data_IF_898878256629
#
_entry.id   IF_898878256629
#
_cell.length_a   1.000
_cell.length_b   1.000
_cell.length_c   1.000
_cell.angle_alpha   90.00
_cell.angle_beta   90.00
_cell.angle_gamma   90.00
#
_symmetry.space_group_name_H-M   'P 1'
#
loop_
_entity.id
_entity.type
_entity.pdbx_description
1 polymer ?
#
# COMPACT_ATOMS: atom_id res chain seq x y z
N UNK A 1 14.46 -18.37 22.17
CA UNK A 1 14.87 -17.14 20.91
C UNK A 1 16.43 -16.88 21.08
N UNK A 2 17.80 -17.07 20.79
CA UNK A 2 19.06 -16.83 21.28
C UNK A 2 19.45 -15.08 20.41
N UNK A 3 19.24 -14.00 21.34
CA UNK A 3 19.96 -13.45 20.19
C UNK A 3 21.01 -13.01 19.74
N UNK A 4 21.69 -13.16 18.91
CA UNK A 4 22.84 -12.78 18.44
C UNK A 4 23.47 -11.68 18.63
N UNK A 5 25.07 -11.27 18.35
CA UNK A 5 25.24 -10.29 18.71
C UNK A 5 25.05 -8.98 18.15
N UNK A 6 24.38 -9.16 16.48
CA UNK A 6 23.93 -7.87 15.67
C UNK A 6 22.32 -7.78 16.29
N UNK A 7 21.42 -9.00 17.23
CA UNK A 7 20.03 -8.72 17.68
C UNK A 7 20.59 -7.19 18.57
N UNK A 8 21.62 -7.44 19.26
CA UNK A 8 21.81 -6.75 20.56
C UNK A 8 22.09 -5.39 20.59
N UNK A 9 23.06 -5.44 19.23
CA UNK A 9 22.80 -3.75 18.72
C UNK A 9 22.55 -3.41 18.18
N UNK A 10 20.97 -3.83 17.42
CA UNK A 10 20.20 -3.06 16.71
C UNK A 10 19.17 -3.20 17.87
N UNK A 11 19.10 -3.85 19.09
CA UNK A 11 17.46 -3.60 19.32
C UNK A 11 18.06 -2.53 21.11
N UNK A 12 19.40 -1.53 20.98
CA UNK A 12 19.83 -0.12 21.48
C UNK A 12 18.49 0.35 21.55
N UNK A 13 18.28 1.24 22.53
CA UNK A 13 17.49 2.24 22.37
C UNK A 13 17.55 3.50 21.28
N UNK A 14 18.92 3.74 20.84
CA UNK A 14 18.88 5.15 20.09
C UNK A 14 18.47 4.38 18.95
N UNK A 15 19.29 3.20 18.40
CA UNK A 15 18.54 2.31 17.05
C UNK A 15 17.17 2.16 16.96
N UNK A 16 16.42 2.10 18.13
CA UNK A 16 15.00 1.79 17.72
C UNK A 16 14.30 3.06 17.81
N UNK A 17 14.44 4.07 17.96
CA UNK A 17 14.25 5.32 17.84
C UNK A 17 14.89 5.84 16.28
N UNK A 18 15.56 5.50 15.77
CA UNK A 18 16.04 5.97 14.10
C UNK A 18 15.66 4.68 13.55
N UNK A 19 15.10 3.67 13.88
CA UNK A 19 13.95 2.99 13.06
C UNK A 19 13.04 3.16 13.05
N UNK A 20 12.18 3.85 14.29
CA UNK A 20 10.79 4.77 14.01
C UNK A 20 10.83 5.31 13.10
N UNK A 21 11.60 6.43 12.78
CA UNK A 21 11.79 7.85 12.14
C UNK A 21 12.28 7.57 11.13
N UNK A 22 13.00 6.25 10.55
CA UNK A 22 13.49 5.74 9.22
C UNK A 22 12.24 5.31 8.50
N UNK A 23 11.33 4.59 9.48
CA UNK A 23 10.51 3.75 9.23
C UNK A 23 9.17 5.29 8.48
N UNK A 24 9.25 5.67 9.22
CA UNK A 24 7.94 7.11 9.08
C UNK A 24 8.36 7.91 7.77
N UNK A 25 9.76 8.73 7.91
CA UNK A 25 10.30 9.14 6.76
C UNK A 25 9.82 8.50 5.10
N UNK A 26 10.34 7.16 5.48
CA UNK A 26 10.30 6.40 4.25
C UNK A 26 9.21 6.05 3.44
N UNK A 27 8.21 6.15 4.80
CA UNK A 27 6.45 5.69 4.24
C UNK A 27 6.52 6.80 3.74
N UNK A 28 6.52 7.98 4.23
CA UNK A 28 6.32 9.25 3.38
C UNK A 28 6.73 9.95 2.45
N UNK A 29 7.48 9.52 1.91
CA UNK A 29 8.19 9.60 0.71
C UNK A 29 7.64 8.65 -0.19
N UNK A 30 7.68 7.44 0.36
CA UNK A 30 7.12 6.39 -0.82
C UNK A 30 6.01 6.91 -0.97
N UNK A 31 4.46 7.01 -0.47
CA UNK A 31 3.12 7.39 -0.44
C UNK A 31 3.36 9.04 -1.20
N UNK A 32 4.03 10.09 -1.19
CA UNK A 32 4.22 11.26 -1.74
C UNK A 32 4.32 10.61 -3.48
N UNK A 33 5.28 9.79 -3.46
CA UNK A 33 5.88 9.15 -4.76
C UNK A 33 4.53 8.42 -5.48
N UNK A 34 3.60 7.71 -5.02
CA UNK A 34 2.52 6.55 -5.17
C UNK A 34 1.68 7.82 -5.43
N UNK A 35 0.97 9.14 -4.65
CA UNK A 35 0.26 9.87 -5.19
C UNK A 35 0.18 10.39 -6.61
N UNK A 36 1.41 11.35 -6.03
CA UNK A 36 1.88 11.62 -8.00
C UNK A 36 1.13 10.73 -8.45
N UNK A 37 2.05 9.83 -9.15
CA UNK A 37 1.18 8.59 -9.93
C UNK A 37 -0.34 8.79 -9.78
N UNK A 38 -1.07 8.31 -8.88
CA UNK A 38 -2.54 8.29 -8.72
C UNK A 38 -3.37 9.89 -9.55
N UNK A 39 -2.93 10.89 -9.03
CA UNK A 39 -3.30 12.38 -9.41
C UNK A 39 -3.60 12.13 -10.91
N UNK A 40 -2.35 11.76 -11.49
CA UNK A 40 -2.40 11.69 -12.90
C UNK A 40 -3.23 11.07 -13.69
N UNK A 41 -3.56 9.43 -13.17
CA UNK A 41 -5.15 9.27 -13.18
C UNK A 41 -6.38 9.42 -12.41
N UNK A 42 -6.60 10.47 -11.46
CA UNK A 42 -7.96 11.13 -11.15
C UNK A 42 -7.94 9.78 -10.01
N UNK A 43 -6.99 9.60 -9.15
CA UNK A 43 -6.99 8.74 -8.06
C UNK A 43 -6.47 9.06 -6.75
N UNK A 44 -7.09 9.15 -5.38
CA UNK A 44 -6.16 9.00 -4.14
C UNK A 44 -5.15 7.83 -3.70
N UNK A 45 -4.02 8.32 -2.97
CA UNK A 45 -3.51 7.35 -2.46
C UNK A 45 -4.27 6.25 -1.90
N UNK A 46 -5.36 6.85 -0.80
CA UNK A 46 -6.48 6.10 -0.13
C UNK A 46 -7.25 4.95 -1.05
N UNK A 47 -7.84 5.54 -1.82
CA UNK A 47 -8.50 4.74 -3.11
C UNK A 47 -7.72 3.82 -3.48
N UNK A 48 -6.65 4.15 -3.91
CA UNK A 48 -5.55 2.87 -4.57
C UNK A 48 -5.54 1.67 -3.54
N UNK A 49 -5.38 2.06 -2.21
CA UNK A 49 -4.89 1.34 -1.69
C UNK A 49 -6.20 0.02 -1.24
N UNK A 50 -7.67 0.77 -0.91
CA UNK A 50 -8.55 -0.19 -1.34
C UNK A 50 -8.37 -0.97 -2.38
N UNK A 51 -8.69 -0.24 -3.45
CA UNK A 51 -8.81 -1.08 -5.00
C UNK A 51 -7.86 -2.59 -4.66
N UNK A 52 -6.44 -2.06 -4.27
CA UNK A 52 -5.71 -3.28 -4.21
C UNK A 52 -5.93 -4.14 -3.13
N UNK A 53 -6.67 -4.27 -2.62
CA UNK A 53 -6.70 -5.16 -1.28
C UNK A 53 -8.02 -5.66 -2.30
N UNK A 54 -9.29 -5.12 -2.52
CA UNK A 54 -9.99 -5.62 -3.54
C UNK A 54 -9.58 -6.55 -4.50
N UNK A 55 -8.36 -6.37 -5.54
CA UNK A 55 -7.73 -7.18 -6.44
C UNK A 55 -7.31 -8.31 -5.52
N UNK A 56 -6.87 -8.47 -4.37
CA UNK A 56 -6.25 -9.68 -3.54
C UNK A 56 -7.46 -9.99 -2.70
N UNK A 57 -8.69 -10.07 -3.62
CA UNK A 57 -9.60 -11.03 -2.98
C UNK A 57 -10.58 -10.74 -1.60
N UNK A 58 -10.03 -9.50 -1.18
CA UNK A 58 -10.99 -8.91 0.31
C UNK A 58 -12.38 -8.31 -0.59
N UNK A 59 -13.36 -8.85 -0.43
CA UNK A 59 -14.84 -8.53 -1.11
C UNK A 59 -15.49 -7.90 0.33
N UNK A 60 -15.81 -7.89 1.73
CA UNK A 60 -16.29 -7.40 2.74
C UNK A 60 -15.84 -6.10 3.40
N UNK A 61 -16.14 -5.27 2.85
CA UNK A 61 -16.50 -3.89 3.69
C UNK A 61 -15.91 -3.58 5.42
N UNK A 62 -16.04 -4.81 5.83
CA UNK A 62 -15.15 -4.80 7.38
C UNK A 62 -14.00 -5.59 7.32
N UNK A 63 -13.31 -6.29 6.33
CA UNK A 63 -12.26 -7.06 6.34
C UNK A 63 -11.26 -5.38 5.91
N UNK A 64 -11.88 -5.04 4.70
CA UNK A 64 -11.28 -3.85 4.37
C UNK A 64 -10.61 -2.75 4.88
N UNK A 65 -12.31 -2.66 6.18
CA UNK A 65 -11.76 -1.52 6.92
C UNK A 65 -10.79 -1.90 7.67
N UNK A 66 -10.63 -2.74 8.44
CA UNK A 66 -9.85 -3.20 9.47
C UNK A 66 -8.70 -3.71 9.05
N UNK A 67 -8.13 -4.02 8.01
CA UNK A 67 -6.86 -4.05 7.17
C UNK A 67 -6.06 -3.20 7.06
N UNK A 68 -6.78 -1.71 6.87
CA UNK A 68 -6.45 -0.81 6.55
C UNK A 68 -6.47 0.09 7.63
N UNK A 69 -6.76 0.12 8.37
CA UNK A 69 -7.02 0.91 9.78
C UNK A 69 -8.38 2.50 9.09
N UNK A 70 -8.80 2.09 8.84
CA UNK A 70 -10.20 2.85 8.28
C UNK A 70 -11.40 2.43 9.09
N UNK A 71 -11.80 4.12 9.17
CA UNK A 71 -13.46 3.85 10.00
C UNK A 71 -13.98 3.89 8.59
N UNK A 72 -15.25 2.92 9.04
CA UNK A 72 -16.42 2.53 8.31
C UNK A 72 -17.08 3.73 7.24
N UNK A 73 -16.97 4.88 8.03
CA UNK A 73 -17.48 6.14 7.45
C UNK A 73 -16.35 6.70 6.05
N UNK A 74 -15.12 6.99 6.78
CA UNK A 74 -13.96 6.52 5.52
C UNK A 74 -14.48 5.87 4.30
N UNK A 75 -14.29 4.54 4.82
CA UNK A 75 -14.27 3.60 3.51
C UNK A 75 -15.31 3.77 2.57
N UNK A 76 -16.62 3.76 3.32
CA UNK A 76 -17.84 4.06 2.42
C UNK A 76 -17.63 5.03 1.58
N UNK A 77 -17.21 6.28 1.92
CA UNK A 77 -17.26 7.97 1.25
C UNK A 77 -15.90 7.33 -0.05
N UNK A 78 -15.07 6.60 0.40
CA UNK A 78 -14.05 5.99 -0.94
C UNK A 78 -14.70 4.97 -1.88
N UNK A 79 -15.22 4.08 -1.29
CA UNK A 79 -16.19 3.24 -2.26
C UNK A 79 -17.14 4.18 -2.88
N UNK A 80 -17.69 4.94 -2.44
CA UNK A 80 -18.80 5.51 -3.18
C UNK A 80 -18.27 6.44 -4.42
N UNK A 81 -16.98 7.33 -4.01
CA UNK A 81 -16.28 7.98 -5.11
C UNK A 81 -15.42 6.52 -6.08
N UNK A 82 -15.43 5.61 -6.08
CA UNK A 82 -15.02 4.54 -6.72
C UNK A 82 -15.47 4.03 -7.59
N UNK A 83 -16.80 4.33 -7.09
CA UNK A 83 -18.29 4.21 -7.62
C UNK A 83 -18.87 4.80 -9.12
N UNK A 84 -18.80 6.48 -8.20
CA UNK A 84 -18.97 7.42 -9.59
C UNK A 84 -17.78 7.75 -10.21
N UNK A 85 -16.76 7.47 -10.47
CA UNK A 85 -15.75 7.33 -11.23
C UNK A 85 -15.59 5.61 -12.04
N UNK A 86 -16.87 4.71 -11.39
CA UNK A 86 -16.89 3.79 -12.87
C UNK A 86 -15.44 3.12 -12.78
N UNK A 87 -15.25 2.92 -11.46
CA UNK A 87 -13.90 2.21 -11.33
C UNK A 87 -14.59 0.76 -10.60
N UNK A 88 -15.58 0.95 -9.38
CA UNK A 88 -15.73 0.20 -9.08
C UNK A 88 -17.45 -0.47 -8.85
N UNK A 89 -17.53 -1.72 -8.82
CA UNK A 89 -19.21 -2.20 -8.94
C UNK A 89 -19.53 -2.81 -7.78
N UNK A 90 -20.81 -2.58 -7.10
CA UNK A 90 -21.43 -3.27 -5.82
C UNK A 90 -22.75 -4.15 -6.68
N UNK A 91 -22.33 -5.35 -6.48
CA UNK A 91 -23.39 -6.29 -7.09
C UNK A 91 -23.66 -7.49 -5.76
N UNK A 92 -25.07 -7.38 -5.07
CA UNK A 92 -25.50 -8.50 -4.37
C UNK A 92 -24.89 -8.44 -2.73
N UNK A 93 -23.70 -7.56 -2.39
CA UNK A 93 -22.89 -7.50 -1.48
C UNK A 93 -21.04 -7.93 -1.69
N UNK A 94 -20.80 -8.16 -3.26
CA UNK A 94 -19.92 -7.78 -3.35
C UNK A 94 -19.10 -6.87 -4.12
N UNK A 95 -18.12 -6.61 -4.07
CA UNK A 95 -17.63 -5.73 -4.81
C UNK A 95 -16.59 -6.13 -5.81
N UNK A 96 -17.03 -5.60 -6.96
CA UNK A 96 -15.92 -5.70 -8.12
C UNK A 96 -15.49 -4.53 -8.92
N UNK A 97 -14.45 -5.26 -9.45
CA UNK A 97 -13.45 -3.83 -10.05
C UNK A 97 -14.43 -3.94 -11.79
N UNK A 98 -14.70 -2.64 -12.46
CA UNK A 98 -15.12 -2.53 -13.85
C UNK A 98 -14.26 -2.81 -14.48
N UNK A 99 -14.20 -2.92 -15.92
CA UNK A 99 -13.05 -3.19 -17.09
C UNK A 99 -12.44 -1.91 -17.39
N UNK A 100 -13.27 -0.87 -17.13
CA UNK A 100 -12.53 0.65 -17.29
C UNK A 100 -11.75 0.79 -16.14
N UNK A 101 -12.01 0.31 -14.38
CA UNK A 101 -11.15 0.00 -13.37
C UNK A 101 -9.99 -0.59 -13.55
N UNK A 102 -10.06 -1.94 -13.87
CA UNK A 102 -8.82 -2.48 -13.99
C UNK A 102 -7.84 -2.08 -15.30
N UNK A 103 -8.20 -1.48 -16.30
CA UNK A 103 -7.16 -0.80 -16.86
C UNK A 103 -6.68 0.68 -16.41
N UNK A 104 -7.39 1.20 -15.61
CA UNK A 104 -7.02 2.76 -14.60
C UNK A 104 -5.95 1.85 -13.79
N UNK A 105 -6.33 0.79 -12.94
CA UNK A 105 -5.37 0.44 -12.20
C UNK A 105 -4.23 -0.15 -13.09
N UNK A 106 -4.09 -0.92 -13.78
CA UNK A 106 -2.94 -1.41 -14.72
C UNK A 106 -1.86 -0.37 -15.11
N UNK A 107 -2.45 0.88 -15.41
CA UNK A 107 -1.69 2.29 -15.97
C UNK A 107 -1.44 2.56 -14.82
N UNK A 108 -1.66 3.09 -13.57
CA UNK A 108 -1.31 3.55 -12.44
C UNK A 108 -0.34 2.53 -12.05
N UNK A 109 -0.40 1.32 -11.78
CA UNK A 109 0.68 0.57 -10.87
C UNK A 109 1.80 0.37 -12.05
N UNK A 110 1.55 0.31 -13.15
CA UNK A 110 2.78 0.74 -14.44
C UNK A 110 4.03 1.36 -13.93
N UNK A 111 2.97 2.82 -13.69
CA UNK A 111 3.86 4.10 -13.26
C UNK A 111 4.70 4.14 -12.08
N UNK A 112 3.92 3.77 -10.88
CA UNK A 112 3.97 3.22 -9.68
C UNK A 112 5.43 2.68 -9.87
N UNK A 113 5.36 0.79 -10.36
CA UNK A 113 6.18 0.01 -10.74
C UNK A 113 7.71 0.61 -11.18
N UNK A 114 7.19 1.84 -12.49
CA UNK A 114 8.71 2.33 -12.93
C UNK A 114 9.18 3.21 -11.97
N UNK A 115 8.46 3.81 -10.93
CA UNK A 115 9.33 4.98 -9.99
C UNK A 115 10.10 4.10 -8.70
N UNK A 116 9.68 2.77 -8.47
CA UNK A 116 10.10 2.13 -7.37
C UNK A 116 11.22 0.98 -8.06
N UNK A 117 11.34 0.82 -9.55
CA UNK A 117 12.38 0.44 -9.57
C UNK A 117 13.51 1.60 -9.94
N UNK A 118 13.35 2.60 -10.16
CA UNK A 118 14.36 3.71 -10.12
C UNK A 118 14.96 4.02 -9.08
N UNK A 119 14.04 3.61 -7.87
CA UNK A 119 14.12 3.98 -6.11
C UNK A 119 15.39 2.87 -6.05
N UNK A 120 14.58 1.46 -6.11
CA UNK A 120 15.56 0.56 -5.70
C UNK A 120 16.49 -0.39 -6.55
N UNK A 121 17.07 0.58 -7.68
CA UNK A 121 17.74 -0.19 -9.07
C UNK A 121 19.07 -0.57 -8.27
N UNK A 122 19.53 0.40 -7.40
CA UNK A 122 20.62 0.01 -6.58
C UNK A 122 20.94 -0.93 -5.43
N UNK A 123 19.49 -1.88 -5.14
CA UNK A 123 19.36 -2.03 -4.22
C UNK A 123 19.65 -3.64 -4.47
N UNK A 124 20.65 -4.71 -3.59
CA UNK A 124 20.59 -5.81 -3.80
C UNK A 124 19.59 -6.47 -3.46
N UNK A 125 19.41 -7.83 -4.29
CA UNK A 125 18.09 -8.30 -4.45
C UNK A 125 17.75 -9.18 -3.27
N UNK A 126 19.03 -9.57 -2.77
CA UNK A 126 18.88 -10.03 -1.54
C UNK A 126 18.98 -9.52 -0.24
N UNK A 127 18.80 -8.06 -0.23
CA UNK A 127 18.32 -7.13 0.55
C UNK A 127 17.01 -6.84 0.42
N UNK A 128 16.59 -6.45 -1.04
CA UNK A 128 15.11 -6.55 -1.28
C UNK A 128 14.39 -7.76 -0.96
N UNK A 129 14.60 -9.22 -0.88
CA UNK A 129 13.86 -10.22 0.03
C UNK A 129 13.74 -10.16 1.28
N UNK A 130 14.78 -9.26 2.20
CA UNK A 130 14.78 -9.25 3.56
C UNK A 130 13.63 -8.15 4.33
N UNK A 131 13.73 -7.09 3.15
CA UNK A 131 12.92 -5.83 3.44
C UNK A 131 11.50 -6.59 3.10
N UNK A 132 11.31 -7.02 2.10
CA UNK A 132 9.97 -8.01 2.18
C UNK A 132 9.77 -8.91 3.52
N UNK A 133 10.24 -9.56 3.94
CA UNK A 133 10.00 -10.38 4.53
C UNK A 133 9.71 -9.65 5.59
N UNK A 134 10.66 -8.84 6.20
CA UNK A 134 10.05 -7.59 7.11
C UNK A 134 9.14 -7.35 7.33
N UNK A 135 8.48 -6.28 6.29
CA UNK A 135 6.88 -6.06 6.18
C UNK A 135 5.83 -7.25 5.96
N UNK A 136 6.13 -8.48 5.84
CA UNK A 136 5.18 -9.16 5.76
C UNK A 136 4.99 -9.91 7.85
N UNK A 137 6.26 -9.89 7.86
CA UNK A 137 6.07 -10.38 9.62
C UNK A 137 5.57 -9.02 10.46
N UNK A 138 5.47 -7.96 10.08
CA UNK A 138 4.27 -6.89 10.75
C UNK A 138 3.20 -7.24 10.75
#
# INVERSE_FOLDING_TARGET
>A
MNLSFADTLYFKKENILEIILGLHRSYKSLQREIQICCELNNLTFNELIVILEIKKGIKKKIDIANKLFLKKQNLNLILKDLQLKNILKLDNKSILITQSGEELIQKTTDRINEKIIKIFKKTDPKNMSGFINIIESL
#
